data_IF_396107834965
#
_entry.id   IF_396107834965
#
_cell.length_a   1.000
_cell.length_b   1.000
_cell.length_c   1.000
_cell.angle_alpha   90.00
_cell.angle_beta   90.00
_cell.angle_gamma   90.00
#
_symmetry.space_group_name_H-M   'P 1'
#
loop_
_entity.id
_entity.type
_entity.pdbx_description
1 polymer ?
#
# COMPACT_ATOMS: atom_id res chain seq x y z
N UNK A 1 40.58 24.02 -54.02
CA UNK A 1 40.07 25.15 -53.94
C UNK A 1 38.69 25.20 -53.53
N UNK A 2 37.80 24.40 -53.21
CA UNK A 2 36.88 24.21 -51.77
C UNK A 2 36.40 25.42 -51.98
N UNK A 3 34.63 24.79 -52.08
CA UNK A 3 34.04 25.11 -50.89
C UNK A 3 32.94 23.80 -50.26
N UNK A 4 32.65 23.97 -49.77
CA UNK A 4 31.70 23.20 -48.71
C UNK A 4 30.72 22.82 -49.36
N UNK A 5 30.04 21.30 -49.05
CA UNK A 5 28.77 20.84 -48.88
C UNK A 5 28.49 21.19 -47.31
N UNK A 6 27.52 21.47 -47.36
CA UNK A 6 26.48 21.81 -45.91
C UNK A 6 25.63 20.55 -45.90
N UNK A 7 26.14 19.67 -45.64
CA UNK A 7 25.64 18.31 -45.07
C UNK A 7 24.49 18.87 -43.91
N UNK A 8 23.09 19.78 -43.63
CA UNK A 8 22.29 19.60 -42.96
C UNK A 8 21.83 18.33 -42.19
N UNK A 9 22.52 17.64 -41.21
CA UNK A 9 21.69 16.72 -40.59
C UNK A 9 21.10 17.38 -39.69
N UNK A 10 19.60 16.99 -40.22
CA UNK A 10 18.32 17.78 -39.73
C UNK A 10 18.22 16.13 -38.89
N UNK A 11 18.91 16.00 -37.60
CA UNK A 11 18.05 15.24 -36.63
C UNK A 11 16.34 16.16 -36.70
N UNK A 12 16.29 15.03 -36.48
CA UNK A 12 14.60 14.17 -36.10
C UNK A 12 15.17 13.96 -34.80
N UNK A 13 15.65 14.78 -33.71
CA UNK A 13 14.71 14.28 -32.51
C UNK A 13 13.25 13.74 -32.79
N UNK A 14 13.16 12.44 -32.75
CA UNK A 14 11.98 11.95 -32.25
C UNK A 14 12.00 12.27 -30.94
N UNK A 15 11.20 13.59 -30.11
CA UNK A 15 10.63 13.97 -29.16
C UNK A 15 9.58 13.09 -29.02
N UNK A 16 9.93 11.81 -28.53
CA UNK A 16 8.54 11.23 -27.75
C UNK A 16 8.89 11.61 -26.13
N UNK A 17 7.83 12.69 -26.09
CA UNK A 17 7.04 13.15 -25.17
C UNK A 17 7.17 11.71 -23.84
N UNK A 18 8.47 11.33 -23.19
CA UNK A 18 8.28 10.90 -22.08
C UNK A 18 7.05 10.89 -21.38
N UNK A 19 5.97 10.69 -20.99
CA UNK A 19 5.11 10.81 -20.37
C UNK A 19 5.47 10.59 -18.88
N UNK A 20 5.19 11.96 -18.00
CA UNK A 20 5.84 12.37 -17.03
C UNK A 20 5.42 11.29 -15.88
N UNK A 21 5.83 10.28 -15.64
CA UNK A 21 4.93 9.26 -14.39
C UNK A 21 5.44 10.02 -13.18
N UNK A 22 5.15 10.15 -12.06
CA UNK A 22 5.21 10.42 -10.62
C UNK A 22 4.45 9.53 -9.79
N UNK A 23 5.67 8.61 -9.39
CA UNK A 23 4.60 7.70 -8.08
C UNK A 23 4.48 9.14 -6.80
N UNK A 24 3.43 8.30 -6.01
CA UNK A 24 2.94 8.66 -5.03
C UNK A 24 2.83 7.82 -3.96
N UNK A 25 2.96 6.55 -4.38
CA UNK A 25 3.28 5.78 -2.99
C UNK A 25 2.63 4.15 -3.67
N UNK A 26 3.34 3.40 -2.90
CA UNK A 26 3.33 1.96 -3.42
C UNK A 26 3.62 1.26 -2.01
N UNK A 27 3.22 -0.34 -2.12
CA UNK A 27 3.28 -1.55 -0.95
C UNK A 27 3.28 -3.11 -2.17
N UNK A 28 3.99 -4.04 -1.89
CA UNK A 28 3.93 -5.58 -2.25
C UNK A 28 3.83 -6.08 -0.82
N UNK A 29 2.76 -7.24 -1.23
CA UNK A 29 2.69 -8.21 -0.35
C UNK A 29 2.74 -9.02 -0.53
N UNK A 30 3.18 -10.77 -0.27
CA UNK A 30 2.95 -11.65 -0.68
C UNK A 30 2.45 -13.12 0.64
N UNK A 31 2.07 -13.83 -0.09
CA UNK A 31 0.96 -15.24 0.35
C UNK A 31 1.62 -16.09 -0.46
N UNK A 32 2.23 -17.28 0.57
CA UNK A 32 2.34 -19.05 0.23
C UNK A 32 1.27 -19.60 -0.15
N UNK A 33 0.93 -19.92 -1.44
CA UNK A 33 -0.43 -20.54 -2.03
C UNK A 33 0.00 -22.46 -1.63
N UNK A 34 1.02 -22.60 -1.44
CA UNK A 34 1.40 -24.14 -1.10
C UNK A 34 2.32 -24.54 -2.27
N UNK A 35 2.66 -26.04 -2.39
CA UNK A 35 3.48 -26.47 -3.51
C UNK A 35 2.59 -27.23 -4.84
N UNK A 36 2.93 -26.91 -6.13
CA UNK A 36 2.65 -27.21 -7.22
C UNK A 36 3.07 -28.86 -7.62
N UNK A 37 2.37 -29.66 -8.47
CA UNK A 37 2.71 -30.77 -8.70
C UNK A 37 4.33 -31.03 -9.22
N UNK A 38 4.97 -29.93 -9.61
CA UNK A 38 6.06 -30.68 -10.08
C UNK A 38 6.80 -29.99 -8.72
N UNK A 39 6.77 -29.57 -7.70
CA UNK A 39 7.08 -29.57 -6.44
C UNK A 39 7.86 -28.32 -5.99
N UNK A 40 7.34 -27.12 -7.31
CA UNK A 40 7.79 -26.11 -6.99
C UNK A 40 6.60 -25.44 -6.05
N UNK A 41 7.18 -23.77 -5.45
CA UNK A 41 6.49 -23.11 -4.80
C UNK A 41 5.86 -22.36 -4.88
N UNK A 42 4.03 -22.42 -5.29
CA UNK A 42 3.06 -21.20 -5.15
C UNK A 42 3.55 -19.58 -4.49
N UNK A 43 3.83 -18.63 -4.60
CA UNK A 43 3.65 -17.52 -4.48
C UNK A 43 3.02 -16.37 -5.17
N UNK A 44 1.68 -15.94 -4.41
CA UNK A 44 0.90 -14.65 -4.70
C UNK A 44 1.69 -13.76 -4.46
N UNK A 45 1.92 -12.87 -5.20
CA UNK A 45 2.23 -11.10 -4.73
C UNK A 45 1.60 -10.56 -5.09
N UNK A 46 1.20 -9.35 -4.37
CA UNK A 46 0.04 -8.38 -4.35
C UNK A 46 0.77 -7.19 -4.36
N UNK A 47 0.37 -6.13 -5.33
CA UNK A 47 1.39 -4.59 -5.11
C UNK A 47 -0.15 -3.96 -5.35
N UNK A 48 -0.11 -2.67 -4.02
CA UNK A 48 -0.77 -1.51 -4.72
C UNK A 48 0.06 -0.35 -4.49
N UNK A 49 -0.21 0.52 -6.00
CA UNK A 49 0.68 1.37 -6.34
C UNK A 49 0.08 2.73 -7.23
N UNK A 50 0.94 3.49 -6.81
CA UNK A 50 -0.26 5.49 -7.57
C UNK A 50 0.78 5.86 -8.25
N UNK A 51 0.50 6.43 -9.22
CA UNK A 51 1.41 7.62 -9.78
C UNK A 51 0.25 8.49 -10.58
N UNK A 52 1.15 9.57 -10.91
CA UNK A 52 0.41 10.61 -11.14
C UNK A 52 1.17 10.44 -13.35
N UNK A 53 0.17 10.61 -13.87
CA UNK A 53 0.34 9.92 -15.37
C UNK A 53 -0.26 11.21 -16.32
N UNK A 54 0.96 11.84 -17.20
CA UNK A 54 0.42 12.57 -17.89
C UNK A 54 -0.23 12.18 -19.40
N UNK A 55 -0.81 10.42 -19.40
CA UNK A 55 -0.92 9.83 -20.64
C UNK A 55 -2.70 9.07 -19.72
N UNK A 56 -2.34 7.56 -20.67
CA UNK A 56 -3.30 6.77 -20.21
C UNK A 56 -3.04 5.97 -19.02
N UNK A 57 -3.42 5.48 -18.10
CA UNK A 57 -2.73 4.31 -17.17
C UNK A 57 -2.65 3.18 -17.46
N UNK A 58 -1.17 2.76 -17.43
CA UNK A 58 -0.66 1.41 -18.28
C UNK A 58 -0.16 0.43 -16.99
N UNK A 59 -1.18 0.30 -15.95
CA UNK A 59 -0.97 -0.75 -15.12
C UNK A 59 -0.39 -2.16 -15.32
N UNK A 60 1.19 -1.97 -14.79
CA UNK A 60 2.11 -2.95 -15.06
C UNK A 60 3.15 -2.98 -13.78
N UNK A 61 3.50 -4.18 -13.43
CA UNK A 61 4.64 -4.54 -12.13
C UNK A 61 5.92 -3.90 -12.70
N UNK A 62 6.64 -3.46 -12.66
CA UNK A 62 8.20 -2.82 -12.74
C UNK A 62 9.01 -3.98 -11.95
N UNK A 63 8.15 -5.05 -10.66
CA UNK A 63 8.99 -5.73 -9.61
C UNK A 63 10.00 -6.32 -10.52
N UNK A 64 11.32 -6.02 -10.21
CA UNK A 64 12.45 -6.84 -10.94
C UNK A 64 13.14 -8.22 -9.57
N UNK A 65 13.97 -9.52 -9.82
CA UNK A 65 14.48 -10.22 -8.67
C UNK A 65 15.76 -9.68 -8.72
N UNK A 66 16.00 -8.96 -7.55
CA UNK A 66 17.25 -8.39 -6.84
C UNK A 66 18.14 -9.24 -6.52
N UNK A 67 17.68 -10.21 -5.52
CA UNK A 67 18.69 -11.03 -5.10
C UNK A 67 18.44 -12.66 -4.56
N UNK A 68 19.09 -13.60 -4.89
CA UNK A 68 17.97 -14.91 -4.81
C UNK A 68 17.63 -15.54 -5.82
N UNK A 69 17.18 -16.28 -5.91
CA UNK A 69 16.16 -16.96 -6.70
C UNK A 69 14.35 -17.04 -6.61
N UNK A 70 14.17 -15.40 -7.47
CA UNK A 70 12.37 -15.31 -7.81
C UNK A 70 11.64 -16.18 -8.60
N UNK A 71 12.37 -16.94 -9.00
CA UNK A 71 11.61 -18.16 -9.57
C UNK A 71 11.21 -17.36 -10.92
N UNK A 72 10.01 -18.31 -11.53
CA UNK A 72 9.26 -17.62 -12.73
C UNK A 72 7.65 -17.28 -12.20
N UNK A 73 7.13 -16.36 -13.39
CA UNK A 73 6.05 -15.72 -13.32
C UNK A 73 5.29 -16.67 -13.97
N UNK A 74 3.90 -16.80 -13.21
CA UNK A 74 3.15 -17.75 -14.10
C UNK A 74 1.60 -17.45 -14.48
N UNK A 75 1.59 -16.32 -13.37
CA UNK A 75 0.13 -15.58 -14.20
C UNK A 75 0.52 -13.93 -13.45
N UNK A 76 -0.44 -13.18 -14.33
CA UNK A 76 0.18 -11.88 -13.91
C UNK A 76 -1.57 -11.34 -14.16
N UNK A 77 -2.07 -10.34 -13.36
CA UNK A 77 -3.40 -9.40 -13.27
C UNK A 77 -3.34 -7.98 -13.02
N UNK A 78 -3.21 -7.32 -14.01
CA UNK A 78 -3.19 -5.58 -13.63
C UNK A 78 -4.77 -5.12 -13.99
N UNK A 79 -5.15 -4.24 -12.96
CA UNK A 79 -6.27 -3.33 -12.70
C UNK A 79 -6.27 -2.16 -11.88
N UNK A 80 -7.13 -1.57 -12.50
CA UNK A 80 -7.36 0.30 -12.11
C UNK A 80 -8.31 -0.20 -10.68
N UNK A 81 -8.07 0.76 -9.28
CA UNK A 81 -9.14 0.55 -8.69
C UNK A 81 -10.11 2.40 -8.48
N UNK A 82 -9.83 2.82 -8.78
CA UNK A 82 -10.81 3.95 -9.14
C UNK A 82 -11.05 4.73 -10.60
N UNK A 83 -11.37 4.07 -11.40
CA UNK A 83 -11.56 4.75 -12.71
C UNK A 83 -12.54 6.22 -12.62
N UNK A 84 -13.28 6.24 -11.22
CA UNK A 84 -13.79 7.70 -11.34
C UNK A 84 -12.90 8.88 -11.13
N UNK A 85 -11.61 8.60 -11.42
CA UNK A 85 -10.73 9.63 -11.01
C UNK A 85 -10.76 10.95 -12.06
N UNK A 86 -10.71 12.34 -11.64
CA UNK A 86 -10.57 13.19 -12.08
C UNK A 86 -8.96 13.62 -12.50
N UNK A 87 -8.71 14.03 -13.74
CA UNK A 87 -7.26 13.99 -13.93
C UNK A 87 -6.07 12.58 -14.20
N UNK A 88 -4.81 13.00 -14.21
CA UNK A 88 -3.68 11.99 -14.55
C UNK A 88 -3.22 11.02 -13.62
N UNK A 89 -4.21 11.04 -12.32
CA UNK A 89 -3.99 9.80 -10.73
C UNK A 89 -4.09 8.76 -11.49
N UNK A 90 -3.50 7.99 -11.58
CA UNK A 90 -3.64 6.50 -11.38
C UNK A 90 -3.42 5.41 -10.62
N UNK A 91 -4.58 4.64 -9.62
CA UNK A 91 -4.47 3.87 -8.68
C UNK A 91 -4.47 2.56 -9.36
N UNK A 92 -3.19 1.79 -9.21
CA UNK A 92 -3.34 0.51 -9.92
C UNK A 92 -3.41 -0.54 -8.68
N UNK A 93 -3.78 -1.89 -9.12
CA UNK A 93 -3.12 -2.81 -7.64
C UNK A 93 -2.45 -4.12 -9.13
N UNK A 94 -1.31 -4.76 -8.39
CA UNK A 94 -1.16 -6.00 -9.06
C UNK A 94 -1.05 -7.11 -8.45
N UNK A 95 -1.72 -8.60 -9.34
CA UNK A 95 -1.43 -9.28 -8.68
C UNK A 95 -0.30 -11.07 -9.64
N UNK A 96 0.47 -11.01 -9.24
CA UNK A 96 1.39 -11.84 -9.65
C UNK A 96 1.54 -13.27 -9.30
N UNK A 97 1.58 -14.18 -9.58
CA UNK A 97 1.95 -15.61 -9.51
C UNK A 97 3.06 -15.81 -9.54
N UNK A 98 4.12 -15.96 -9.00
CA UNK A 98 5.20 -16.70 -9.41
C UNK A 98 5.41 -18.56 -8.68
N UNK A 99 6.42 -19.57 -9.04
CA UNK A 99 6.79 -20.22 -9.01
C UNK A 99 7.94 -20.19 -8.69
N UNK A 100 8.29 -20.64 -7.33
CA UNK A 100 9.41 -20.80 -7.39
C UNK A 100 10.36 -22.30 -6.49
N UNK A 101 11.49 -22.16 -7.22
CA UNK A 101 12.10 -23.47 -7.23
C UNK A 101 12.76 -23.73 -5.52
N UNK A 102 12.26 -22.91 -5.19
CA UNK A 102 13.44 -23.26 -3.59
C UNK A 102 12.70 -22.13 -2.72
N UNK A 103 12.79 -22.38 -1.32
CA UNK A 103 12.27 -21.84 -0.21
C UNK A 103 13.13 -20.74 0.54
N UNK A 104 14.08 -20.47 -0.36
CA UNK A 104 15.11 -19.57 0.62
C UNK A 104 15.09 -17.93 0.22
N UNK A 105 15.53 -17.48 1.54
CA UNK A 105 15.30 -15.89 1.43
C UNK A 105 15.82 -15.21 -0.77
N UNK A 106 14.99 -14.73 -0.75
CA UNK A 106 15.30 -14.00 -1.88
C UNK A 106 14.59 -12.29 -2.13
N UNK A 107 15.19 -11.33 -2.54
CA UNK A 107 14.80 -9.79 -2.66
C UNK A 107 13.77 -9.66 -4.00
N UNK A 108 12.78 -9.13 -4.02
CA UNK A 108 12.49 -7.82 -5.10
C UNK A 108 12.71 -6.53 -5.06
N UNK A 109 13.02 -5.83 -5.69
CA UNK A 109 13.20 -4.92 -6.38
C UNK A 109 12.16 -3.84 -6.88
N UNK A 110 11.80 -2.85 -6.75
CA UNK A 110 11.21 -1.74 -7.49
C UNK A 110 12.06 -0.74 -7.86
N UNK A 111 12.33 0.41 -8.60
CA UNK A 111 12.64 1.05 -8.60
C UNK A 111 12.20 2.28 -9.91
N UNK A 112 12.47 3.68 -9.40
CA UNK A 112 12.60 4.11 -10.62
C UNK A 112 12.49 5.68 -10.49
N UNK A 113 11.75 6.62 -11.84
CA UNK A 113 11.79 7.80 -11.43
C UNK A 113 10.52 7.82 -11.86
N UNK A 114 9.56 9.03 -11.25
CA UNK A 114 9.97 10.64 -10.07
C UNK A 114 8.99 9.94 -8.86
N UNK A 115 9.52 10.74 -7.71
CA UNK A 115 8.52 10.86 -6.92
C UNK A 115 8.04 12.76 -7.02
N UNK A 116 6.30 12.26 -7.18
CA UNK A 116 6.01 13.95 -7.20
C UNK A 116 6.63 15.03 -6.51
N UNK A 117 7.35 15.92 -6.79
CA UNK A 117 7.59 16.82 -6.33
C UNK A 117 7.68 16.97 -4.81
N UNK A 118 8.27 16.48 -3.99
CA UNK A 118 8.90 16.37 -2.33
C UNK A 118 9.52 18.27 -2.17
N UNK A 119 9.88 18.51 -0.97
CA UNK A 119 9.97 19.36 -0.64
C UNK A 119 11.26 20.41 -1.73
N UNK A 120 11.91 19.02 -1.89
CA UNK A 120 13.13 19.35 -2.63
C UNK A 120 13.50 18.81 -4.38
N UNK A 121 11.91 18.91 -5.04
CA UNK A 121 12.09 18.53 -6.37
C UNK A 121 11.75 17.17 -6.92
N UNK A 122 12.05 16.34 -7.78
CA UNK A 122 11.58 15.45 -8.53
C UNK A 122 12.83 14.77 -8.08
N UNK A 123 12.48 13.51 -7.79
CA UNK A 123 13.14 12.33 -6.63
C UNK A 123 13.13 11.44 -7.30
N UNK A 124 14.31 9.96 -7.20
CA UNK A 124 13.83 9.05 -7.50
C UNK A 124 13.55 8.03 -6.11
N UNK A 125 12.58 6.70 -6.42
CA UNK A 125 12.51 5.91 -5.27
C UNK A 125 12.57 4.70 -5.92
N UNK A 126 13.15 3.91 -4.85
CA UNK A 126 13.06 2.31 -4.37
C UNK A 126 12.08 1.80 -3.77
N UNK A 127 12.13 0.77 -3.88
CA UNK A 127 10.77 0.12 -3.06
C UNK A 127 11.10 -1.43 -2.65
N UNK A 128 11.96 -2.28 -2.01
CA UNK A 128 12.16 -3.79 -1.54
C UNK A 128 11.08 -4.46 -0.73
N UNK A 129 11.43 -5.91 -1.55
CA UNK A 129 10.54 -6.40 -0.28
C UNK A 129 11.43 -7.46 -0.20
N UNK A 130 11.71 -7.88 1.05
CA UNK A 130 12.55 -9.41 1.35
C UNK A 130 11.44 -10.71 1.86
N UNK A 131 11.46 -11.44 1.15
CA UNK A 131 10.59 -12.62 1.33
C UNK A 131 11.62 -13.84 1.93
N UNK A 132 11.29 -14.41 2.55
CA UNK A 132 11.80 -15.73 3.33
C UNK A 132 10.55 -16.86 3.51
N UNK A 133 10.82 -17.96 2.62
CA UNK A 133 9.51 -19.30 2.80
C UNK A 133 10.00 -20.29 3.48
N UNK A 134 11.04 -20.29 4.23
CA UNK A 134 11.18 -21.42 4.80
C UNK A 134 10.14 -21.63 5.82
N UNK A 135 10.12 -23.07 6.02
CA UNK A 135 9.44 -23.82 6.79
C UNK A 135 9.06 -23.69 8.42
N UNK A 136 8.20 -22.89 9.35
CA UNK A 136 8.27 -22.19 10.38
C UNK A 136 8.30 -22.85 11.14
N UNK A 137 8.92 -23.30 12.65
CA UNK A 137 8.47 -24.30 13.84
C UNK A 137 7.35 -24.08 14.48
N UNK A 138 6.69 -22.67 14.50
CA UNK A 138 5.72 -22.91 15.27
C UNK A 138 4.08 -22.59 14.41
N UNK A 139 4.26 -22.66 13.59
CA UNK A 139 3.15 -22.46 12.56
C UNK A 139 3.00 -23.37 11.99
N UNK A 140 3.76 -24.16 11.29
CA UNK A 140 4.50 -25.01 10.38
C UNK A 140 4.06 -25.06 9.07
N UNK A 141 4.37 -23.99 8.49
CA UNK A 141 3.89 -23.06 7.44
C UNK A 141 4.88 -22.07 7.27
N UNK A 142 4.92 -21.86 5.98
CA UNK A 142 6.03 -20.35 5.16
C UNK A 142 5.10 -19.45 5.65
N UNK A 143 6.13 -18.35 5.90
CA UNK A 143 5.55 -17.11 6.68
C UNK A 143 4.45 -16.68 5.14
N UNK A 144 3.53 -15.68 5.83
CA UNK A 144 2.78 -14.70 4.85
C UNK A 144 2.91 -13.26 5.56
N UNK A 145 3.09 -12.35 5.03
CA UNK A 145 4.08 -10.99 5.20
C UNK A 145 3.22 -10.39 6.03
N UNK A 146 3.51 -9.24 6.70
CA UNK A 146 2.32 -8.28 6.88
C UNK A 146 1.15 -7.45 5.74
N UNK A 147 0.19 -7.39 6.54
CA UNK A 147 -0.76 -7.05 5.21
C UNK A 147 -1.05 -5.27 5.73
N UNK A 148 -1.12 -4.49 4.92
CA UNK A 148 -1.01 -3.03 4.58
C UNK A 148 -2.01 -2.12 3.86
N UNK A 149 -2.21 -1.25 3.42
CA UNK A 149 -2.86 -0.31 2.26
C UNK A 149 -2.69 0.75 2.94
N UNK A 150 -3.02 1.80 1.99
CA UNK A 150 -3.18 3.44 2.05
C UNK A 150 -3.67 4.12 0.78
N UNK A 151 -4.17 5.01 0.95
CA UNK A 151 -4.43 6.08 0.04
C UNK A 151 -2.92 6.56 -0.16
N UNK A 152 -2.88 6.56 -1.55
CA UNK A 152 -1.23 7.36 -1.79
C UNK A 152 -1.02 8.52 -1.29
N UNK A 153 -2.08 9.08 -1.19
CA UNK A 153 -1.81 10.87 -0.74
C UNK A 153 -2.96 10.80 0.18
N UNK A 154 -2.34 11.44 2.11
CA UNK A 154 -3.19 11.65 2.85
C UNK A 154 -2.91 13.06 2.76
N UNK A 155 -3.78 14.09 3.06
CA UNK A 155 -3.64 15.70 3.05
C UNK A 155 -4.28 16.22 4.61
N UNK A 156 -3.13 16.75 5.04
CA UNK A 156 -3.41 17.49 6.81
C UNK A 156 -3.14 19.16 6.49
N UNK A 157 -3.92 19.98 7.57
CA UNK A 157 -3.73 21.24 7.31
C UNK A 157 -2.40 21.39 8.68
N UNK A 158 -1.39 22.15 7.89
CA UNK A 158 -0.31 22.59 8.68
C UNK A 158 -0.65 23.08 10.15
N UNK A 159 -1.75 23.66 10.71
CA UNK A 159 -1.76 23.75 11.59
C UNK A 159 -2.57 22.77 12.66
N UNK A 160 -3.08 21.92 12.10
CA UNK A 160 -4.02 20.32 12.74
C UNK A 160 -3.34 19.23 13.19
N UNK A 161 -2.26 19.13 13.95
CA UNK A 161 -2.34 17.99 14.87
C UNK A 161 -2.67 16.96 14.43
N UNK A 162 -2.22 15.74 13.78
CA UNK A 162 -3.04 14.85 13.56
C UNK A 162 -2.21 13.30 13.58
N UNK A 163 -2.35 12.53 14.24
CA UNK A 163 -2.06 11.07 14.05
C UNK A 163 -2.50 10.43 13.00
N UNK A 164 -2.41 9.71 12.27
CA UNK A 164 -2.09 8.25 11.86
C UNK A 164 -1.71 7.26 12.02
N UNK A 165 -3.11 6.34 12.17
CA UNK A 165 -2.77 5.05 12.56
C UNK A 165 -2.66 4.00 11.51
N UNK A 166 -1.30 3.55 10.96
CA UNK A 166 -1.31 2.82 9.88
C UNK A 166 -1.51 1.30 10.37
N UNK A 167 -2.29 1.26 9.15
CA UNK A 167 -2.84 -0.30 9.14
C UNK A 167 -1.51 -1.65 8.77
N UNK A 168 -1.30 -2.04 9.87
CA UNK A 168 -0.05 -2.75 10.03
C UNK A 168 -0.64 -4.39 10.82
N UNK A 169 -0.96 -5.07 10.15
CA UNK A 169 -1.20 -6.74 10.54
C UNK A 169 -0.95 -7.94 9.92
N UNK A 170 -0.46 -8.66 10.70
CA UNK A 170 0.36 -10.13 10.58
C UNK A 170 -0.49 -11.03 10.19
N UNK A 171 -0.76 -12.07 9.08
CA UNK A 171 -1.92 -13.10 9.58
C UNK A 171 -1.72 -14.31 10.19
N UNK A 172 -0.27 -14.84 10.37
CA UNK A 172 0.24 -15.55 11.32
C UNK A 172 0.24 -15.18 12.67
N UNK A 173 -0.28 -14.32 13.25
CA UNK A 173 0.17 -13.09 14.37
C UNK A 173 1.14 -12.78 14.67
N UNK A 174 2.01 -12.62 13.86
CA UNK A 174 3.72 -11.79 14.20
C UNK A 174 3.06 -10.41 14.81
N UNK A 175 4.13 -9.63 15.33
CA UNK A 175 4.64 -8.58 15.81
C UNK A 175 4.53 -7.90 14.62
N UNK A 176 4.25 -7.15 14.06
CA UNK A 176 4.83 -6.12 12.99
C UNK A 176 5.33 -4.70 13.88
N UNK A 177 6.19 -4.23 13.15
CA UNK A 177 7.18 -3.00 13.30
C UNK A 177 7.02 -2.44 12.13
N UNK A 178 6.74 -0.67 12.37
CA UNK A 178 6.84 -0.22 10.90
C UNK A 178 8.21 0.57 10.99
N UNK A 179 9.10 0.90 10.28
CA UNK A 179 10.37 2.04 10.20
C UNK A 179 10.41 2.55 8.96
N UNK A 180 11.39 3.58 9.35
CA UNK A 180 11.86 4.27 8.19
C UNK A 180 13.15 3.18 6.54
N UNK A 181 13.25 3.15 6.37
CA UNK A 181 14.06 2.22 5.10
C UNK A 181 15.37 2.83 5.09
N UNK A 182 16.24 1.73 5.20
CA UNK A 182 17.70 2.07 5.07
C UNK A 182 17.83 1.68 3.80
N UNK A 183 18.96 3.17 3.47
CA UNK A 183 19.63 3.38 2.12
C UNK A 183 20.47 2.17 1.77
N UNK A 184 21.02 1.95 2.49
CA UNK A 184 22.26 0.91 2.71
C UNK A 184 21.84 -0.12 2.42
N UNK A 185 20.45 -0.66 3.06
CA UNK A 185 19.70 -2.03 1.85
C UNK A 185 18.60 -1.96 0.89
N UNK A 186 18.96 -0.88 0.13
CA UNK A 186 17.99 -0.42 -1.12
C UNK A 186 16.61 -0.52 -0.85
N UNK A 187 15.98 -0.15 0.61
CA UNK A 187 14.98 -0.16 1.23
C UNK A 187 14.31 1.10 0.41
N UNK A 188 15.22 2.19 0.49
CA UNK A 188 14.53 3.48 -0.03
C UNK A 188 15.51 4.31 -0.88
N UNK A 189 15.41 5.14 -1.42
CA UNK A 189 16.42 6.21 -1.87
C UNK A 189 16.73 7.58 -1.34
N UNK A 190 15.49 8.07 -0.48
CA UNK A 190 16.33 9.30 0.17
C UNK A 190 16.20 8.97 1.82
N UNK A 191 15.13 8.16 2.03
CA UNK A 191 15.22 7.68 3.42
C UNK A 191 15.11 8.87 4.97
N UNK A 192 14.59 9.73 4.54
CA UNK A 192 14.76 11.05 4.85
C UNK A 192 13.44 11.05 5.94
N UNK A 193 13.98 11.60 7.39
CA UNK A 193 13.01 12.15 8.61
C UNK A 193 12.45 13.24 8.77
N UNK A 194 11.21 13.94 9.08
CA UNK A 194 10.87 15.02 9.31
C UNK A 194 11.02 15.62 10.84
N UNK A 195 11.17 16.64 11.18
CA UNK A 195 11.16 17.29 12.66
C UNK A 195 9.83 17.47 13.13
N UNK A 196 8.77 17.39 11.57
CA UNK A 196 7.39 17.95 11.87
C UNK A 196 6.60 16.49 12.32
N UNK A 197 7.23 15.54 11.75
CA UNK A 197 6.66 14.07 11.76
C UNK A 197 7.27 13.07 13.42
N UNK A 198 6.75 12.36 13.96
CA UNK A 198 7.44 11.51 15.11
C UNK A 198 6.56 9.92 14.48
N UNK A 199 7.45 9.14 14.50
CA UNK A 199 7.14 7.62 13.86
C UNK A 199 7.09 7.06 15.47
N UNK A 200 5.80 6.14 15.76
CA UNK A 200 5.60 5.03 16.84
C UNK A 200 6.30 3.82 16.04
N UNK A 201 7.52 3.57 15.97
CA UNK A 201 7.70 2.02 15.28
C UNK A 201 7.08 0.71 15.89
N UNK A 202 6.67 0.57 17.03
CA UNK A 202 5.82 -0.68 17.53
C UNK A 202 4.58 -0.54 17.69
N UNK A 203 3.79 0.59 17.64
CA UNK A 203 2.35 0.80 16.99
C UNK A 203 1.92 1.47 15.76
N UNK A 204 3.09 1.34 14.94
CA UNK A 204 3.14 2.21 13.57
C UNK A 204 1.91 3.51 13.51
N UNK A 205 2.07 4.03 14.30
CA UNK A 205 1.43 5.09 14.57
C UNK A 205 2.60 6.85 14.06
N UNK A 206 2.01 7.27 12.57
CA UNK A 206 2.94 8.32 12.41
C UNK A 206 1.85 9.72 12.63
N UNK A 207 3.09 10.44 13.72
CA UNK A 207 2.25 11.57 14.16
C UNK A 207 2.66 12.68 14.04
N UNK A 208 2.15 13.38 13.06
CA UNK A 208 2.41 15.23 12.67
C UNK A 208 1.85 16.07 13.85
N UNK A 209 2.68 17.35 14.24
CA UNK A 209 2.50 17.96 15.17
C UNK A 209 2.43 19.29 14.80
N UNK A 210 2.03 19.60 13.35
CA UNK A 210 2.16 20.89 12.84
C UNK A 210 3.50 21.07 12.30
N UNK A 211 3.30 22.07 10.72
CA UNK A 211 4.50 22.76 10.04
C UNK A 211 4.18 23.67 9.95
N UNK A 212 5.59 24.81 9.62
CA UNK A 212 5.49 25.58 9.55
C UNK A 212 5.21 26.04 7.31
N UNK A 213 5.31 24.90 6.91
CA UNK A 213 5.66 24.61 5.53
C UNK A 213 4.91 23.85 5.23
N UNK A 214 3.92 24.57 3.72
CA UNK A 214 3.45 23.52 3.35
C UNK A 214 4.22 22.67 1.90
N UNK A 215 3.85 21.95 1.67
CA UNK A 215 4.18 20.46 0.80
C UNK A 215 3.98 18.95 1.16
N UNK A 216 4.49 18.44 -0.23
CA UNK A 216 4.38 17.20 -0.13
C UNK A 216 5.76 16.33 1.11
N UNK A 217 5.09 15.63 2.24
CA UNK A 217 5.99 14.85 2.65
C UNK A 217 6.43 13.51 2.44
N UNK A 218 7.62 12.77 1.70
CA UNK A 218 7.39 11.46 1.27
C UNK A 218 7.47 11.11 2.25
N UNK A 219 7.02 9.35 2.43
CA UNK A 219 7.35 8.29 3.62
C UNK A 219 7.62 7.23 2.92
N UNK A 220 8.82 6.63 3.49
CA UNK A 220 9.47 5.60 2.63
C UNK A 220 9.61 4.33 3.72
N UNK A 221 8.80 3.96 4.14
CA UNK A 221 8.67 3.09 5.55
C UNK A 221 8.83 1.42 4.98
N UNK A 222 9.53 0.78 5.93
CA UNK A 222 9.74 -0.36 5.83
C UNK A 222 8.48 -1.45 6.63
N UNK A 223 7.60 -2.08 6.78
CA UNK A 223 7.17 -2.97 7.68
C UNK A 223 7.92 -4.12 7.74
N UNK A 224 8.25 -4.97 9.03
CA UNK A 224 8.98 -5.87 9.51
C UNK A 224 8.02 -6.94 10.34
N UNK A 225 7.96 -8.19 10.02
CA UNK A 225 7.17 -9.18 11.06
C UNK A 225 8.24 -9.88 12.04
N UNK A 226 7.57 -10.42 12.89
CA UNK A 226 8.64 -10.78 14.02
C UNK A 226 7.81 -12.01 14.52
N UNK A 227 8.39 -12.98 14.70
CA UNK A 227 7.97 -13.97 15.52
C UNK A 227 7.60 -13.60 16.95
N UNK A 228 5.88 -14.37 17.16
CA UNK A 228 6.50 -14.42 18.87
C UNK A 228 7.57 -14.84 19.87
N UNK A 229 7.94 -15.58 19.55
CA UNK A 229 8.73 -16.72 20.21
C UNK A 229 10.02 -17.00 19.00
N UNK A 230 11.05 -17.62 19.26
CA UNK A 230 12.28 -17.83 19.21
C UNK A 230 11.56 -19.29 17.94
N UNK A 231 11.42 -18.87 16.96
CA UNK A 231 11.23 -19.64 15.60
C UNK A 231 12.58 -20.11 14.84
N UNK A 232 12.29 -21.50 14.50
CA UNK A 232 13.35 -22.34 13.63
C UNK A 232 12.50 -22.48 12.17
N UNK A 233 13.54 -21.55 11.08
CA UNK A 233 13.14 -21.60 9.67
C UNK A 233 13.91 -23.07 9.30
N UNK A 234 13.07 -23.89 8.70
CA UNK A 234 13.84 -25.21 8.10
C UNK A 234 13.41 -24.95 6.30
N UNK A 235 14.66 -25.03 5.74
CA UNK A 235 14.37 -25.26 4.54
C UNK A 235 14.26 -26.73 3.74
N UNK A 236 14.16 -26.92 2.44
CA UNK A 236 13.78 -28.16 1.62
C UNK A 236 15.40 -28.72 1.27
N UNK A 237 16.52 -27.64 1.17
CA UNK A 237 17.86 -28.48 1.20
C UNK A 237 18.06 -29.30 2.71
N UNK A 238 17.56 -28.88 3.12
CA UNK A 238 17.98 -29.38 5.03
C UNK A 238 18.88 -28.52 5.58
N UNK A 239 18.59 -27.16 5.66
CA UNK A 239 19.93 -26.43 6.07
C UNK A 239 18.66 -25.60 7.16
N UNK A 240 18.69 -24.79 7.88
CA UNK A 240 17.90 -23.81 8.83
C UNK A 240 18.52 -23.19 9.45
N UNK A 241 17.80 -21.72 9.69
CA UNK A 241 17.78 -20.26 10.07
C UNK A 241 16.88 -20.56 11.45
N UNK A 242 17.32 -19.39 12.58
CA UNK A 242 16.46 -19.08 13.84
C UNK A 242 16.57 -17.72 13.69
N UNK A 243 15.24 -17.65 13.68
CA UNK A 243 14.26 -16.31 13.80
C UNK A 243 14.05 -15.52 15.24
N UNK A 244 14.17 -14.55 15.48
CA UNK A 244 14.01 -13.93 17.23
C UNK A 244 13.16 -12.48 17.50
N UNK A 245 12.71 -13.00 18.49
CA UNK A 245 11.32 -11.95 18.54
C UNK A 245 11.72 -10.57 18.63
N UNK A 246 10.99 -9.69 18.04
CA UNK A 246 11.09 -8.09 18.19
C UNK A 246 11.98 -7.58 19.74
N UNK A 247 11.57 -8.49 20.88
CA UNK A 247 11.91 -7.79 22.14
C UNK A 247 13.27 -8.15 22.35
N UNK A 248 14.08 -9.18 21.51
CA UNK A 248 15.55 -9.73 21.50
C UNK A 248 16.46 -8.74 21.33
N UNK A 249 17.37 -7.92 21.59
CA UNK A 249 18.96 -7.89 21.15
C UNK A 249 19.00 -8.18 19.33
N UNK A 250 18.77 -9.52 19.30
CA UNK A 250 19.39 -10.18 18.07
C UNK A 250 18.03 -10.58 17.06
N UNK A 251 17.44 -9.63 17.12
CA UNK A 251 15.74 -9.67 16.91
C UNK A 251 16.03 -9.72 15.50
N UNK A 252 15.33 -10.80 14.62
CA UNK A 252 15.57 -10.70 12.61
C UNK A 252 14.00 -11.14 12.21
N UNK A 253 13.82 -10.10 11.72
CA UNK A 253 12.44 -10.31 11.03
C UNK A 253 11.98 -11.39 9.78
N UNK A 254 11.15 -11.91 9.65
CA UNK A 254 10.54 -13.26 8.83
C UNK A 254 10.96 -12.80 7.74
N UNK A 255 10.11 -11.46 7.45
CA UNK A 255 10.14 -11.19 6.06
C UNK A 255 9.91 -8.98 5.96
N UNK A 256 10.33 -8.93 4.72
CA UNK A 256 10.37 -6.88 4.87
C UNK A 256 9.58 -6.65 3.58
N UNK A 257 8.33 -5.78 3.77
CA UNK A 257 7.77 -5.21 3.08
C UNK A 257 7.43 -3.93 2.73
N UNK A 258 8.05 -2.83 1.92
CA UNK A 258 7.78 -1.54 1.64
C UNK A 258 6.46 -1.45 2.16
N UNK A 259 6.24 0.26 2.30
CA UNK A 259 4.83 1.06 2.61
C UNK A 259 5.39 2.29 1.86
N UNK A 260 5.26 3.10 0.64
CA UNK A 260 5.45 4.45 0.45
C UNK A 260 4.30 4.84 0.58
N UNK A 261 4.35 6.34 0.73
CA UNK A 261 3.26 7.50 0.74
C UNK A 261 3.18 8.44 0.64
N UNK A 262 2.58 10.03 0.61
CA UNK A 262 2.66 11.01 0.11
C UNK A 262 1.90 11.35 1.76
N UNK A 263 2.13 12.45 2.53
CA UNK A 263 1.20 13.73 3.35
C UNK A 263 1.64 15.08 2.67
N UNK A 264 0.40 15.19 2.31
CA UNK A 264 0.51 16.79 1.64
C UNK A 264 0.02 17.52 2.79
N UNK A 265 1.30 18.65 3.41
CA UNK A 265 0.71 19.44 4.26
C UNK A 265 0.20 20.59 3.88
N UNK A 266 -1.00 20.49 4.03
CA UNK A 266 -1.79 22.36 3.21
C UNK A 266 -1.88 23.39 4.31
N UNK A 267 -1.99 24.21 3.44
CA UNK A 267 -2.24 25.57 4.07
C UNK A 267 -3.45 25.39 5.30
N UNK A 268 -2.96 26.26 6.39
CA UNK A 268 -4.12 26.49 7.82
C UNK A 268 -5.67 26.29 7.66
N UNK A 269 -5.86 25.31 8.33
CA UNK A 269 -7.35 25.12 8.36
C UNK A 269 -8.01 26.24 9.54
N UNK A 270 -9.26 27.07 8.78
CA UNK A 270 -9.78 27.63 9.88
C UNK A 270 -9.85 27.37 11.10
N UNK A 271 -10.31 26.04 11.32
CA UNK A 271 -10.49 25.33 12.78
C UNK A 271 -9.97 24.02 12.66
N UNK A 272 -9.22 23.35 13.66
CA UNK A 272 -8.81 21.64 13.54
C UNK A 272 -10.21 21.40 14.14
N UNK A 273 -11.55 21.64 14.34
CA UNK A 273 -12.55 20.66 15.33
C UNK A 273 -13.17 20.34 14.33
N UNK A 274 -13.11 18.87 14.55
CA UNK A 274 -13.33 17.56 13.59
C UNK A 274 -14.87 17.78 13.54
N UNK A 275 -15.16 17.65 12.48
CA UNK A 275 -16.90 17.72 11.68
C UNK A 275 -17.28 19.36 11.48
N UNK A 276 -16.27 19.92 11.50
CA UNK A 276 -16.13 21.27 10.72
C UNK A 276 -15.86 21.82 9.59
N UNK A 277 -14.54 21.72 9.16
CA UNK A 277 -14.10 22.23 7.95
C UNK A 277 -13.41 20.56 8.00
N UNK A 278 -12.45 19.99 8.97
CA UNK A 278 -12.04 18.35 8.55
C UNK A 278 -12.84 17.58 8.79
N UNK A 279 -13.57 16.84 7.83
CA UNK A 279 -14.93 15.96 8.32
C UNK A 279 -14.68 14.67 9.22
N UNK A 280 -15.81 14.93 9.70
CA UNK A 280 -15.74 13.82 11.11
C UNK A 280 -16.39 12.26 10.87
N UNK A 281 -16.05 11.26 10.91
CA UNK A 281 -16.57 10.16 10.74
C UNK A 281 -17.80 9.91 11.73
N UNK A 282 -18.95 9.51 11.59
CA UNK A 282 -20.35 9.41 12.37
C UNK A 282 -20.67 8.19 12.00
N UNK A 283 -21.89 7.30 12.57
CA UNK A 283 -22.48 6.21 12.89
C UNK A 283 -23.28 5.99 11.38
N UNK A 284 -23.39 4.75 10.70
CA UNK A 284 -22.75 4.01 10.47
C UNK A 284 -21.49 3.78 10.20
N UNK A 285 -20.37 4.32 10.34
CA UNK A 285 -19.39 3.80 9.43
C UNK A 285 -18.44 3.26 10.56
N UNK A 286 -17.66 2.49 10.11
CA UNK A 286 -16.97 1.06 10.22
C UNK A 286 -15.67 1.95 11.25
N UNK A 287 -15.64 1.24 12.54
CA UNK A 287 -13.79 1.51 13.24
C UNK A 287 -12.85 0.82 12.28
N UNK A 288 -11.54 1.82 12.76
CA UNK A 288 -10.42 1.64 12.12
C UNK A 288 -9.75 0.15 13.16
N UNK A 289 -9.52 -0.51 11.94
CA UNK A 289 -8.45 -2.26 12.54
C UNK A 289 -10.15 -2.93 12.51
N UNK A 290 -10.74 -2.92 12.16
CA UNK A 290 -12.03 -4.04 12.63
C UNK A 290 -11.73 -5.19 11.44
N UNK A 291 -12.33 -6.16 11.89
CA UNK A 291 -12.33 -7.20 10.77
C UNK A 291 -13.73 -7.55 10.20
N UNK A 292 -13.65 -7.49 8.65
CA UNK A 292 -15.09 -8.63 8.33
C UNK A 292 -15.00 -9.23 7.43
N UNK A 293 -16.42 -10.47 7.99
CA UNK A 293 -15.99 -11.48 7.23
C UNK A 293 -16.85 -10.95 5.49
N UNK A 294 -16.42 -11.75 4.62
CA UNK A 294 -16.50 -11.83 3.15
C UNK A 294 -16.71 -13.42 2.30
N UNK A 295 -17.82 -13.60 1.45
CA UNK A 295 -17.44 -15.27 1.13
C UNK A 295 -17.44 -14.99 -0.08
N UNK A 296 -16.77 -16.19 -0.56
CA UNK A 296 -16.71 -15.91 -1.84
C UNK A 296 -17.75 -16.33 -3.09
N UNK A 297 -17.83 -15.32 -4.17
CA UNK A 297 -19.25 -14.95 -4.70
C UNK A 297 -20.15 -14.40 -3.97
N UNK A 298 -19.83 -13.72 -2.95
CA UNK A 298 -21.74 -12.82 -2.09
C UNK A 298 -20.85 -11.60 -2.31
N UNK A 299 -21.78 -10.55 -2.88
CA UNK A 299 -21.01 -9.53 -2.52
C UNK A 299 -21.36 -8.69 -1.30
N UNK A 300 -20.15 -8.45 -0.35
CA UNK A 300 -20.26 -7.66 1.02
C UNK A 300 -20.45 -6.02 0.72
N UNK A 301 -20.54 -5.80 1.72
CA UNK A 301 -20.96 -4.41 1.71
C UNK A 301 -20.51 -3.49 3.27
N UNK A 302 -19.66 -2.20 3.15
CA UNK A 302 -20.35 -1.57 4.48
C UNK A 302 -20.42 -0.09 4.30
N UNK A 303 -21.15 0.78 4.97
CA UNK A 303 -21.24 1.99 4.67
C UNK A 303 -20.09 2.70 5.23
N UNK A 304 -19.63 4.70 4.99
CA UNK A 304 -19.19 5.14 5.60
C UNK A 304 -19.54 6.42 5.09
N UNK A 305 -20.14 7.35 6.92
CA UNK A 305 -20.67 8.45 7.19
C UNK A 305 -19.92 9.29 7.43
N UNK A 306 -20.17 10.46 7.16
CA UNK A 306 -19.04 11.85 7.47
C UNK A 306 -19.82 13.06 7.55
N UNK A 307 -19.44 14.10 8.67
CA UNK A 307 -20.25 15.13 8.41
C UNK A 307 -18.82 16.16 8.57
N UNK A 308 -19.59 17.05 7.75
CA UNK A 308 -18.17 18.74 7.69
C UNK A 308 -19.29 20.09 7.50
N UNK A 309 -18.89 20.47 8.81
CA UNK A 309 -20.76 22.03 8.48
C UNK A 309 -20.28 22.89 7.83
N UNK A 310 -18.68 23.33 7.85
CA UNK A 310 -18.08 24.35 7.15
C UNK A 310 -17.59 24.43 6.14
N UNK A 311 -17.40 22.97 5.24
CA UNK A 311 -17.10 22.77 3.97
C UNK A 311 -17.87 21.65 3.76
N UNK A 312 -17.96 21.25 2.07
CA UNK A 312 -18.39 20.38 1.22
C UNK A 312 -17.72 18.85 1.68
N UNK A 313 -18.49 18.02 1.74
CA UNK A 313 -18.24 16.38 1.81
C UNK A 313 -18.32 16.70 -0.03
N UNK A 314 -17.32 15.69 -0.90
CA UNK A 314 -17.58 15.68 -2.40
C UNK A 314 -17.02 14.58 -2.71
N UNK A 315 -16.23 14.07 -1.63
CA UNK A 315 -15.76 12.40 -2.22
C UNK A 315 -15.37 11.41 -0.72
N UNK A 316 -15.52 10.17 -0.73
CA UNK A 316 -14.95 9.25 -0.21
C UNK A 316 -13.94 8.36 -1.09
N UNK A 317 -12.98 8.63 -0.77
CA UNK A 317 -11.80 8.28 -1.30
C UNK A 317 -11.10 6.47 -0.38
N UNK A 318 -11.01 5.79 -1.67
CA UNK A 318 -11.01 4.35 -0.91
C UNK A 318 -9.77 3.76 -1.55
N UNK A 319 -8.98 3.44 -0.86
CA UNK A 319 -8.00 1.72 -1.64
C UNK A 319 -8.44 0.78 -1.07
N UNK A 320 -8.70 0.05 -2.29
CA UNK A 320 -9.75 -1.43 -2.03
C UNK A 320 -8.68 -2.15 -2.95
N UNK A 321 -9.54 -3.34 -3.10
CA UNK A 321 -8.80 -4.19 -4.03
C UNK A 321 -10.07 -4.60 -5.34
N UNK A 322 -9.64 -4.35 -6.49
CA UNK A 322 -9.50 -4.09 -7.69
C UNK A 322 -11.14 -5.08 -7.99
N UNK A 323 -12.15 -4.31 -8.76
CA UNK A 323 -13.76 -3.99 -8.78
C UNK A 323 -14.11 -3.53 -7.22
N UNK A 324 -13.32 -3.31 -6.17
CA UNK A 324 -14.74 -2.13 -5.84
C UNK A 324 -15.13 -1.24 -6.30
N UNK A 325 -16.25 -0.92 -5.54
CA UNK A 325 -17.51 0.31 -6.09
C UNK A 325 -17.51 0.99 -4.85
N UNK A 326 -17.82 2.34 -5.71
CA UNK A 326 -18.81 2.49 -4.26
C UNK A 326 -19.74 3.75 -4.66
N UNK A 327 -21.06 4.19 -3.88
CA UNK A 327 -21.82 4.61 -4.10
C UNK A 327 -21.51 6.56 -3.36
N UNK A 328 -21.93 7.22 -3.98
CA UNK A 328 -21.76 8.73 -2.94
C UNK A 328 -23.21 9.59 -3.21
N UNK A 329 -23.58 10.31 -1.87
CA UNK A 329 -24.60 10.99 -2.20
C UNK A 329 -24.17 12.21 -0.74
N UNK A 330 -24.13 13.05 -1.29
CA UNK A 330 -24.25 14.41 0.03
C UNK A 330 -25.16 15.45 0.41
N UNK A 331 -26.07 15.34 1.33
CA UNK A 331 -27.18 15.25 2.15
C UNK A 331 -26.90 17.08 2.52
N UNK A 332 -27.22 18.09 1.96
CA UNK A 332 -26.93 19.68 1.99
C UNK A 332 -27.82 20.07 3.46
N UNK A 333 -28.99 19.37 4.05
CA UNK A 333 -29.63 20.06 4.91
C UNK A 333 -28.94 19.24 6.31
N UNK A 334 -28.31 18.50 6.38
CA UNK A 334 -27.46 17.95 7.39
C UNK A 334 -25.86 17.92 7.47
N UNK A 335 -25.55 18.17 6.23
CA UNK A 335 -23.87 18.68 5.88
C UNK A 335 -23.34 16.92 5.95
N UNK A 336 -24.00 16.23 5.41
CA UNK A 336 -23.48 14.27 5.62
C UNK A 336 -23.09 13.90 4.41
N UNK A 337 -21.27 14.17 4.05
CA UNK A 337 -21.50 12.55 2.88
C UNK A 337 -21.34 11.39 3.23
N UNK A 338 -22.40 10.68 2.26
CA UNK A 338 -22.60 9.14 2.82
C UNK A 338 -21.98 8.03 1.40
N UNK A 339 -21.37 7.52 1.93
CA UNK A 339 -21.01 6.41 0.72
C UNK A 339 -21.60 4.56 1.32
N UNK A 340 -21.83 3.60 0.15
CA UNK A 340 -22.14 2.57 0.53
C UNK A 340 -20.76 1.57 -0.54
N UNK A 341 -20.03 1.70 0.46
CA UNK A 341 -18.44 0.45 -0.61
C UNK A 341 -19.12 -0.98 -0.96
N UNK A 342 -18.73 -1.64 -1.97
CA UNK A 342 -18.90 -2.81 -2.19
C UNK A 342 -17.87 -3.40 -2.76
N UNK A 343 -17.84 -4.74 -2.69
CA UNK A 343 -17.10 -5.49 -3.02
C UNK A 343 -17.47 -6.81 -3.42
N UNK A 344 -17.15 -8.13 -4.36
CA UNK A 344 -17.23 -9.25 -4.18
C UNK A 344 -16.14 -9.94 -4.62
N UNK A 345 -15.53 -10.77 -3.36
CA UNK A 345 -14.19 -11.65 -3.54
C UNK A 345 -14.52 -12.40 -4.31
N UNK A 346 -13.58 -12.97 -5.39
CA UNK A 346 -13.13 -14.50 -6.00
C UNK A 346 -12.41 -15.08 -5.54
N UNK A 347 -12.04 -16.35 -6.44
CA UNK A 347 -11.24 -17.24 -5.82
C UNK A 347 -10.32 -17.04 -5.32
N UNK A 348 -9.33 -16.12 -6.34
CA UNK A 348 -8.11 -15.94 -5.96
C UNK A 348 -7.82 -15.43 -4.29
N UNK A 349 -9.18 -14.52 -3.98
CA UNK A 349 -9.14 -14.09 -2.85
C UNK A 349 -9.10 -14.93 -1.24
N UNK A 350 -9.90 -16.00 -1.52
CA UNK A 350 -10.47 -17.57 -0.61
C UNK A 350 -8.70 -17.09 0.28
N UNK A 351 -8.94 -17.23 1.65
CA UNK A 351 -7.91 -17.85 2.90
C UNK A 351 -7.04 -16.15 2.47
N UNK A 352 -7.51 -14.94 1.99
CA UNK A 352 -6.88 -13.79 2.18
C UNK A 352 -7.26 -13.02 3.31
N UNK A 353 -5.68 -11.51 3.45
CA UNK A 353 -6.93 -10.41 4.11
C UNK A 353 -6.28 -9.59 3.58
N UNK A 354 -7.63 -9.01 3.20
CA UNK A 354 -7.35 -7.74 1.71
C UNK A 354 -8.12 -6.49 3.08
N UNK A 355 -6.80 -6.24 2.93
CA UNK A 355 -6.98 -4.32 3.32
C UNK A 355 -7.83 -3.36 2.56
N UNK A 356 -8.33 -2.64 3.49
CA UNK A 356 -9.41 -1.65 2.32
C UNK A 356 -9.22 -0.40 3.21
N UNK A 357 -9.02 0.71 2.75
CA UNK A 357 -8.71 2.32 3.87
C UNK A 357 -9.38 3.25 2.56
N UNK A 358 -10.28 4.17 3.76
CA UNK A 358 -10.69 5.40 3.00
C UNK A 358 -10.42 6.31 4.53
N UNK A 359 -10.94 7.48 3.32
CA UNK A 359 -10.73 9.04 4.05
C UNK A 359 -11.90 10.06 3.28
N UNK A 360 -12.33 10.61 3.78
CA UNK A 360 -13.47 11.50 3.39
C UNK A 360 -12.79 12.72 3.08
N UNK A 361 -13.17 13.49 1.92
CA UNK A 361 -12.77 14.12 1.54
C UNK A 361 -13.39 15.87 1.21
N UNK A 362 -13.28 17.09 1.22
CA UNK A 362 -14.06 17.89 1.17
C UNK A 362 -13.37 18.69 0.04
N UNK A 363 -14.16 19.52 -0.42
CA UNK A 363 -14.11 20.59 -1.79
C UNK A 363 -12.82 21.23 -1.28
N UNK A 364 -12.70 21.49 -0.25
CA UNK A 364 -11.41 22.84 -0.14
C UNK A 364 -10.21 22.11 0.32
N UNK A 365 -10.31 20.24 0.10
CA UNK A 365 -9.11 19.87 -0.09
C UNK A 365 -8.77 19.18 1.89
N UNK A 366 -9.80 19.11 2.51
CA UNK A 366 -9.28 18.61 3.80
C UNK A 366 -9.90 16.80 4.12
N UNK A 367 -9.25 16.40 4.53
CA UNK A 367 -9.61 14.47 4.94
C UNK A 367 -9.93 14.77 6.24
N UNK A 368 -10.60 13.25 6.80
CA UNK A 368 -10.84 12.93 8.10
C UNK A 368 -10.18 12.45 8.55
N UNK A 369 -9.97 11.59 9.55
CA UNK A 369 -8.96 10.74 9.85
C UNK A 369 -8.43 9.33 8.79
N UNK A 370 -7.57 8.89 8.66
CA UNK A 370 -8.02 7.54 7.98
C UNK A 370 -8.77 6.41 8.88
N UNK A 371 -9.25 5.99 8.13
CA UNK A 371 -9.50 4.61 8.35
C UNK A 371 -9.48 3.33 7.60
N UNK A 372 -9.05 2.06 8.14
CA UNK A 372 -8.52 0.95 7.37
C UNK A 372 -9.51 -0.37 8.36
N UNK A 373 -10.07 -1.22 7.45
CA UNK A 373 -11.08 -2.72 7.84
C UNK A 373 -9.80 -3.70 7.05
N UNK A 374 -10.14 -4.63 7.70
CA UNK A 374 -9.45 -6.30 7.16
C UNK A 374 -10.44 -6.76 6.51
N UNK A 375 -10.61 -7.20 5.67
CA UNK A 375 -11.80 -8.39 4.89
C UNK A 375 -11.12 -9.53 4.78
N UNK A 376 -11.46 -10.53 5.74
CA UNK A 376 -11.23 -12.33 5.22
C UNK A 376 -12.16 -12.99 4.78
N UNK A 377 -11.60 -13.31 3.91
CA UNK A 377 -12.50 -13.79 2.28
C UNK A 377 -12.59 -15.89 2.91
N UNK A 378 -13.42 -16.30 3.04
CA UNK A 378 -14.06 -17.48 3.52
C UNK A 378 -14.39 -18.31 2.32
N UNK A 379 -14.58 -19.48 2.04
CA UNK A 379 -15.30 -20.26 1.27
C UNK A 379 -16.58 -19.73 1.55
N UNK A 380 -17.60 -20.31 0.54
CA UNK A 380 -18.73 -20.49 0.42
C UNK A 380 -18.99 -22.17 1.06
N UNK A 381 -20.11 -22.03 2.30
CA UNK A 381 -20.46 -22.96 2.86
C UNK A 381 -21.08 -23.60 2.17
N UNK A 382 -21.08 -25.16 1.44
CA UNK A 382 -21.85 -25.48 0.61
C UNK A 382 -23.03 -26.19 1.61
N UNK A 383 -24.03 -25.45 2.08
CA UNK A 383 -24.60 -26.43 2.76
C UNK A 383 -24.98 -27.70 2.58
N UNK A 384 -24.63 -28.51 3.26
CA UNK A 384 -25.66 -29.94 4.39
C UNK A 384 -26.95 -29.71 3.58
N UNK A 385 -27.56 -30.24 2.79
CA UNK A 385 -28.63 -30.25 2.72
C UNK A 385 -28.78 -32.39 3.18
N UNK A 386 -28.99 -32.59 4.28
CA UNK A 386 -29.42 -33.30 4.87
C UNK A 386 -30.97 -33.61 3.72
#
# INVERSE_FOLDING_TARGET
MGLLVVLLYCSLVSGVFANEVYMQGGVLTFTPKGNNLDGTIRVDFHSKESYVYTGSCSPASSWECHEGDCGTITTSEYGETDPEHSGGNCEVEGFVTRNLPSDKPFDLLEQGCCVANGQYGVSWWKMKAHIDLGRRSDTGHPNRSPITTMPPQILVPQNCPTTFNLLAHDPDGDNVRCRYGIKNNSECYNCKTSADFTLDENACNLSFSGSSSSGPYVFELVLEDFPRQNTTLKYHDGTSTVKYPVSQDVSDPLSKIPLQFLVIVDGAAPSCVLGEYIPKYITPTVSNGVFIKAVLGKEFSFPVSAVSTQSVINNIRIRGPINITKTFAYDTVTAVGKALVKWTPTAKDVGDYIPICFVAQTTTGYQSELRCIIVIVEESQSGFQE
#
